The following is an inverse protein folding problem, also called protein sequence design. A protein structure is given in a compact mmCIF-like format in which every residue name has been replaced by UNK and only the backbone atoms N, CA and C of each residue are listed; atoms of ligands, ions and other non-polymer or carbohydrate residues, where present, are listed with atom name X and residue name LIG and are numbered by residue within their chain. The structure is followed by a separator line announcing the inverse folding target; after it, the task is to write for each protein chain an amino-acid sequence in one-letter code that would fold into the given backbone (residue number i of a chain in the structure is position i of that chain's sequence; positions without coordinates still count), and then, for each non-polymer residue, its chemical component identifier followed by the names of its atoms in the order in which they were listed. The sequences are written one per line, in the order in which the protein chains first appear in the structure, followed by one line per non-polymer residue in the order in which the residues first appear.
data_IF_837780003263
#
_entry.id   IF_837780003263
#
_cell.length_a   1.000
_cell.length_b   1.000
_cell.length_c   1.000
_cell.angle_alpha   90.00
_cell.angle_beta   90.00
_cell.angle_gamma   90.00
#
_symmetry.space_group_name_H-M   'P 1'
#
loop_
_entity.id
_entity.type
_entity.pdbx_description
1 polymer ?
#
# COMPACT_ATOMS: atom_id res chain seq x y z
N UNK A 1 -36.67 -25.41 40.64
CA UNK A 1 -38.08 -24.91 40.83
C UNK A 1 -38.01 -23.48 40.56
N UNK A 2 -38.73 -23.49 39.10
CA UNK A 2 -40.55 -22.74 39.05
C UNK A 2 -40.01 -21.45 39.50
N UNK A 3 -40.36 -20.39 38.63
CA UNK A 3 -41.32 -19.47 37.95
C UNK A 3 -41.57 -18.50 37.26
N UNK A 4 -40.98 -18.52 35.92
CA UNK A 4 -42.85 -17.47 35.31
C UNK A 4 -42.13 -16.21 35.11
N UNK A 5 -41.34 -15.74 33.90
CA UNK A 5 -42.43 -15.09 32.46
C UNK A 5 -43.52 -14.55 32.96
N UNK A 6 -43.13 -12.98 32.35
CA UNK A 6 -43.89 -11.93 31.59
C UNK A 6 -43.40 -10.89 31.29
N UNK A 7 -43.02 -10.64 30.22
CA UNK A 7 -43.10 -9.75 29.75
C UNK A 7 -43.40 -9.61 28.66
N UNK A 8 -44.48 -9.61 27.72
CA UNK A 8 -45.08 -9.50 25.94
C UNK A 8 -46.22 -9.04 26.03
N UNK A 9 -45.88 -7.71 25.19
CA UNK A 9 -47.04 -7.21 24.46
C UNK A 9 -46.05 -5.68 23.58
N UNK A 10 -46.03 -6.48 22.06
CA UNK A 10 -46.85 -5.75 20.96
C UNK A 10 -46.64 -4.21 21.21
N UNK A 11 -46.15 -4.12 20.10
CA UNK A 11 -47.29 -3.89 18.98
C UNK A 11 -46.06 -3.41 17.90
N UNK A 12 -46.02 -4.03 16.95
CA UNK A 12 -46.60 -4.09 15.41
C UNK A 12 -46.18 -2.81 14.48
N UNK A 13 -45.30 -2.85 13.56
CA UNK A 13 -45.81 -3.42 12.16
C UNK A 13 -46.11 -1.84 11.57
N UNK A 14 -45.42 -1.08 10.79
CA UNK A 14 -45.12 -0.73 9.11
C UNK A 14 -44.30 -1.54 8.71
N UNK A 15 -44.24 -1.92 7.36
CA UNK A 15 -44.10 -2.48 5.96
C UNK A 15 -45.20 -1.78 5.38
N UNK A 16 -44.44 -0.99 4.22
CA UNK A 16 -44.68 -0.52 3.47
C UNK A 16 -43.82 0.45 2.06
N UNK A 17 -43.08 -0.30 0.84
CA UNK A 17 -42.82 0.11 0.16
C UNK A 17 -42.87 1.05 -0.85
N UNK A 18 -41.79 1.38 -1.43
CA UNK A 18 -41.22 1.82 -2.90
C UNK A 18 -40.40 1.18 -3.49
N UNK A 19 -40.52 0.11 -4.16
CA UNK A 19 -39.67 0.08 -5.48
C UNK A 19 -39.24 0.68 -6.49
N UNK A 20 -38.10 1.00 -6.70
CA UNK A 20 -37.41 1.88 -7.93
C UNK A 20 -36.16 1.64 -8.27
N UNK A 21 -36.67 0.53 -9.19
CA UNK A 21 -35.90 -0.12 -10.59
C UNK A 21 -35.39 0.79 -11.67
N UNK A 22 -34.49 1.36 -12.00
CA UNK A 22 -34.58 2.49 -13.11
C UNK A 22 -33.39 1.40 -13.94
N UNK A 23 -34.37 0.85 -14.98
CA UNK A 23 -33.83 0.46 -16.23
C UNK A 23 -34.19 1.56 -17.12
N UNK A 24 -32.79 1.48 -18.06
CA UNK A 24 -32.87 2.15 -19.17
C UNK A 24 -33.58 1.63 -20.51
N UNK A 25 -33.74 2.53 -21.77
CA UNK A 25 -33.67 2.47 -22.85
C UNK A 25 -34.40 3.75 -23.64
N UNK A 26 -33.37 4.78 -24.76
CA UNK A 26 -33.97 5.00 -25.26
C UNK A 26 -33.66 4.68 -26.85
N UNK A 27 -34.74 4.94 -27.91
CA UNK A 27 -34.70 5.77 -29.16
C UNK A 27 -35.67 6.07 -29.75
N UNK A 28 -35.29 6.97 -30.64
CA UNK A 28 -34.66 6.73 -31.63
C UNK A 28 -33.65 8.03 -32.22
N UNK A 29 -33.11 7.25 -33.78
CA UNK A 29 -32.24 8.08 -34.16
C UNK A 29 -32.46 8.93 -35.65
N UNK A 30 -31.80 10.27 -35.66
CA UNK A 30 -31.77 10.88 -37.02
C UNK A 30 -30.22 11.43 -37.32
N UNK A 31 -29.95 10.78 -38.29
CA UNK A 31 -28.79 10.88 -39.83
C UNK A 31 -27.98 11.88 -39.15
N UNK A 32 -26.75 11.27 -39.88
CA UNK A 32 -25.11 11.72 -40.12
C UNK A 32 -25.22 12.37 -41.24
N UNK A 33 -24.07 13.39 -41.52
CA UNK A 33 -22.92 12.75 -41.88
C UNK A 33 -21.63 14.02 -41.21
N UNK A 34 -20.55 14.08 -40.94
CA UNK A 34 -19.46 13.54 -42.20
C UNK A 34 -18.26 13.54 -41.34
N UNK A 35 -17.08 12.36 -41.61
CA UNK A 35 -15.77 12.49 -41.53
C UNK A 35 -14.72 13.81 -41.51
N UNK A 36 -14.02 14.25 -40.41
CA UNK A 36 -13.02 14.31 -41.02
C UNK A 36 -11.67 14.07 -39.69
N UNK A 37 -10.41 13.05 -40.67
CA UNK A 37 -9.60 12.50 -39.93
C UNK A 37 -8.55 13.64 -40.38
N UNK A 38 -8.09 14.17 -39.35
CA UNK A 38 -6.32 14.12 -39.06
C UNK A 38 -6.26 15.56 -37.69
N UNK A 39 -6.35 14.76 -36.45
CA UNK A 39 -4.73 15.82 -35.93
C UNK A 39 -4.62 15.24 -34.79
N UNK A 40 -3.27 14.32 -35.40
CA UNK A 40 -2.19 13.70 -34.22
C UNK A 40 -1.87 15.07 -33.27
N UNK A 41 -1.92 14.58 -31.90
CA UNK A 41 -1.23 14.85 -30.88
C UNK A 41 -0.86 13.74 -29.85
N UNK A 42 0.58 13.85 -29.41
CA UNK A 42 1.28 13.05 -29.13
C UNK A 42 1.17 11.91 -28.27
N UNK A 43 0.83 10.59 -28.77
CA UNK A 43 1.23 9.36 -27.17
C UNK A 43 1.97 10.14 -26.27
N UNK A 44 1.61 10.40 -24.80
CA UNK A 44 2.79 10.73 -23.97
C UNK A 44 3.26 9.10 -24.09
N UNK A 45 4.48 8.93 -24.50
CA UNK A 45 5.66 7.90 -25.03
C UNK A 45 5.53 7.50 -23.01
N UNK A 46 4.93 6.59 -22.91
CA UNK A 46 5.16 5.90 -21.19
C UNK A 46 6.51 4.81 -21.89
N UNK A 47 7.65 6.19 -22.01
CA UNK A 47 8.86 5.33 -22.00
C UNK A 47 9.23 4.29 -21.05
N UNK A 48 8.82 2.98 -20.98
CA UNK A 48 8.81 2.00 -20.26
C UNK A 48 10.23 1.55 -20.70
N UNK A 49 11.26 2.26 -20.19
CA UNK A 49 12.47 1.48 -19.66
C UNK A 49 12.06 0.17 -19.14
N UNK A 50 12.91 -1.04 -18.99
CA UNK A 50 12.56 -2.36 -18.76
C UNK A 50 12.39 -2.14 -17.33
N UNK A 51 11.82 -2.09 -16.69
CA UNK A 51 11.16 -1.93 -15.39
C UNK A 51 11.72 -3.02 -14.36
N UNK A 52 12.68 -2.60 -13.94
CA UNK A 52 13.78 -4.09 -13.28
C UNK A 52 12.20 -4.33 -11.82
N UNK A 53 11.60 -5.32 -12.15
CA UNK A 53 10.03 -5.41 -10.90
C UNK A 53 10.85 -5.77 -9.42
N UNK A 54 12.26 -5.67 -9.66
CA UNK A 54 12.93 -6.45 -8.16
C UNK A 54 13.22 -4.94 -7.73
N UNK A 55 12.43 -3.58 -8.34
CA UNK A 55 12.57 -2.55 -7.43
C UNK A 55 10.99 -2.07 -6.75
N UNK A 56 10.17 -2.97 -7.66
CA UNK A 56 8.69 -2.57 -7.48
C UNK A 56 8.28 -1.65 -7.68
N UNK A 57 6.91 -1.21 -7.60
CA UNK A 57 6.11 0.05 -8.06
C UNK A 57 6.40 1.30 -7.41
N UNK A 58 6.92 2.28 -7.89
CA UNK A 58 6.91 3.65 -7.46
C UNK A 58 7.73 4.65 -8.27
N UNK A 59 8.31 5.71 -7.30
CA UNK A 59 8.90 7.10 -7.95
C UNK A 59 10.98 6.71 -7.67
N UNK A 60 10.91 5.93 -6.97
CA UNK A 60 12.58 5.52 -6.30
C UNK A 60 12.93 4.37 -7.98
N UNK A 61 13.52 5.10 -8.78
CA UNK A 61 14.16 4.32 -9.41
C UNK A 61 15.85 4.03 -8.93
N UNK A 62 16.02 4.63 -8.71
CA UNK A 62 17.93 4.75 -7.67
C UNK A 62 17.86 5.32 -6.58
N UNK A 63 18.33 4.69 -5.11
CA UNK A 63 18.42 5.01 -4.10
C UNK A 63 19.90 5.22 -3.89
N UNK A 64 20.70 6.24 -3.58
CA UNK A 64 22.11 6.27 -3.30
C UNK A 64 22.60 6.06 -1.72
N UNK A 65 23.09 4.80 -1.83
CA UNK A 65 23.32 4.74 -0.21
C UNK A 65 24.76 5.36 0.26
N UNK A 66 25.11 5.72 1.63
CA UNK A 66 25.56 6.07 2.21
C UNK A 66 26.70 4.85 2.86
N UNK A 67 28.08 5.32 2.61
CA UNK A 67 29.03 4.15 3.21
C UNK A 67 30.67 5.12 3.89
N UNK A 68 30.37 5.30 4.74
CA UNK A 68 29.79 4.56 6.12
C UNK A 68 28.33 5.05 6.48
N UNK A 69 28.03 4.66 7.47
CA UNK A 69 26.59 5.02 7.39
C UNK A 69 26.17 6.38 8.09
N UNK A 70 25.24 7.18 7.71
CA UNK A 70 25.32 8.14 8.15
C UNK A 70 24.17 8.43 9.67
N UNK A 71 25.03 8.60 10.71
CA UNK A 71 24.31 8.30 11.75
C UNK A 71 23.24 9.05 12.31
N UNK A 72 23.61 10.46 11.69
CA UNK A 72 22.18 11.31 11.96
C UNK A 72 20.64 10.66 11.49
N UNK A 73 21.24 10.19 10.15
CA UNK A 73 19.85 9.85 9.64
C UNK A 73 19.63 8.03 10.06
N UNK A 74 20.70 7.93 10.98
CA UNK A 74 20.36 6.22 11.29
C UNK A 74 19.52 6.98 12.89
N UNK A 75 20.00 7.51 13.87
CA UNK A 75 19.25 7.99 15.05
C UNK A 75 17.51 8.66 14.14
N UNK A 76 17.65 9.35 13.01
CA UNK A 76 16.42 9.66 12.49
C UNK A 76 15.52 8.48 12.20
N UNK A 77 16.04 7.77 11.83
CA UNK A 77 15.23 6.48 11.35
C UNK A 77 14.63 5.78 12.23
N UNK A 78 16.02 5.21 13.35
CA UNK A 78 15.50 5.13 14.49
C UNK A 78 14.39 5.44 15.17
N UNK A 79 13.72 6.91 15.40
CA UNK A 79 12.54 7.36 16.00
C UNK A 79 11.48 7.40 14.80
N UNK A 80 11.78 7.03 13.77
CA UNK A 80 10.48 6.80 12.70
C UNK A 80 10.20 5.58 12.83
N UNK A 81 11.19 4.73 13.09
CA UNK A 81 10.62 3.05 13.19
C UNK A 81 9.87 3.06 15.10
N UNK A 82 10.31 3.55 15.93
CA UNK A 82 9.78 3.76 17.52
C UNK A 82 8.13 4.26 17.10
N UNK A 83 7.84 4.91 16.26
CA UNK A 83 6.90 6.00 16.36
C UNK A 83 5.98 5.04 15.40
N UNK A 84 6.45 4.97 14.12
CA UNK A 84 5.28 3.93 12.90
C UNK A 84 5.61 2.58 12.59
N UNK A 85 6.57 2.08 13.24
CA UNK A 85 6.59 0.75 13.00
C UNK A 85 6.71 -0.37 13.84
N UNK A 86 7.14 0.09 14.99
CA UNK A 86 7.72 -0.72 16.26
C UNK A 86 6.54 -1.62 17.13
N UNK A 87 5.22 -0.93 16.59
CA UNK A 87 3.74 -1.57 17.11
C UNK A 87 3.69 -2.87 16.03
N UNK A 88 3.94 -3.33 14.66
CA UNK A 88 3.20 -4.06 13.85
C UNK A 88 4.77 -4.74 13.53
N UNK A 89 6.18 -4.46 13.80
CA UNK A 89 7.57 -4.99 13.65
C UNK A 89 8.83 -4.74 14.50
N UNK A 90 9.39 -6.24 14.15
CA UNK A 90 10.15 -6.32 14.96
C UNK A 90 11.94 -6.51 14.66
N UNK A 91 12.50 -5.80 15.29
CA UNK A 91 13.93 -5.51 14.71
C UNK A 91 14.70 -7.29 14.38
N UNK A 92 14.09 -8.31 15.07
CA UNK A 92 14.52 -9.00 14.81
C UNK A 92 13.99 -10.19 13.40
N UNK A 93 13.91 -11.67 13.22
CA UNK A 93 13.53 -11.92 12.80
C UNK A 93 11.75 -12.38 12.85
N UNK A 94 11.62 -12.40 13.94
CA UNK A 94 10.56 -12.60 14.56
C UNK A 94 9.41 -11.90 13.52
N UNK A 95 8.13 -12.90 13.32
CA UNK A 95 6.69 -12.20 12.80
C UNK A 95 5.93 -11.85 14.13
N UNK A 96 5.48 -10.16 14.02
CA UNK A 96 4.51 -9.71 15.66
C UNK A 96 3.30 -9.29 14.20
N UNK A 97 2.90 -8.61 13.48
CA UNK A 97 1.95 -8.20 13.19
C UNK A 97 2.36 -8.52 11.54
N UNK A 98 3.88 -7.14 11.44
CA UNK A 98 4.26 -7.82 9.75
C UNK A 98 5.81 -8.64 9.82
N UNK A 99 6.31 -9.10 8.96
CA UNK A 99 7.07 -9.78 8.81
C UNK A 99 8.61 -8.72 9.63
N UNK A 100 9.54 -9.57 10.54
CA UNK A 100 10.26 -8.85 11.27
C UNK A 100 11.81 -8.30 10.79
N UNK A 101 12.56 -7.32 10.59
CA UNK A 101 12.98 -6.63 9.76
C UNK A 101 14.82 -7.32 9.64
N UNK A 102 15.09 -8.13 10.42
CA UNK A 102 16.30 -8.77 10.60
C UNK A 102 16.83 -9.05 8.89
N UNK A 103 17.80 -8.69 8.34
CA UNK A 103 17.68 -8.84 7.15
C UNK A 103 17.39 -8.44 5.70
N UNK A 104 16.94 -7.72 6.15
CA UNK A 104 15.62 -6.87 4.94
C UNK A 104 16.14 -6.21 4.09
N UNK A 105 17.41 -5.62 4.41
CA UNK A 105 18.21 -5.06 3.22
C UNK A 105 19.21 -5.60 2.44
N UNK A 106 19.36 -7.27 3.09
CA UNK A 106 19.98 -8.18 2.21
C UNK A 106 18.84 -9.41 1.70
N UNK A 107 17.17 -8.94 1.92
CA UNK A 107 16.27 -9.65 1.14
C UNK A 107 15.99 -8.53 -0.20
N UNK A 108 15.98 -7.01 -0.10
CA UNK A 108 15.34 -6.44 -0.61
C UNK A 108 16.17 -5.23 -1.29
N UNK A 109 15.88 -4.92 -2.33
CA UNK A 109 16.90 -3.48 -2.56
C UNK A 109 16.42 -2.44 -2.42
N UNK A 110 17.14 -1.76 -2.17
CA UNK A 110 16.86 -0.08 -1.44
C UNK A 110 15.41 0.93 -1.96
N UNK A 111 15.79 0.48 -3.43
CA UNK A 111 14.14 1.11 -3.97
C UNK A 111 12.89 0.66 -3.46
N UNK A 112 12.96 -0.62 -3.34
CA UNK A 112 11.76 -1.55 -3.29
C UNK A 112 11.61 -1.41 -1.89
N UNK A 113 12.26 -1.15 -1.18
CA UNK A 113 11.81 -1.01 0.38
C UNK A 113 11.29 0.82 0.58
N UNK A 114 11.76 2.07 -0.03
CA UNK A 114 11.92 3.19 -0.49
C UNK A 114 10.23 3.40 -0.72
N UNK A 115 10.07 2.22 -2.09
CA UNK A 115 8.85 2.45 -2.69
C UNK A 115 7.71 2.07 -1.62
N UNK A 116 7.86 0.73 -1.33
CA UNK A 116 6.95 0.06 -0.31
C UNK A 116 6.80 1.07 1.29
N UNK A 117 7.27 1.50 1.65
CA UNK A 117 7.37 2.45 2.68
C UNK A 117 6.75 3.82 2.33
N UNK A 118 6.71 4.02 1.49
CA UNK A 118 5.85 5.51 0.88
C UNK A 118 4.32 5.40 -0.52
N UNK A 119 4.95 4.42 -0.72
CA UNK A 119 3.56 3.64 -1.79
C UNK A 119 2.70 2.39 -1.41
N UNK A 120 2.64 2.07 -0.38
CA UNK A 120 2.33 1.18 0.65
C UNK A 120 1.01 0.51 -0.31
N UNK A 121 -0.13 1.55 -0.69
CA UNK A 121 -1.31 0.17 -1.31
C UNK A 121 -0.88 -0.25 -2.74
N UNK A 122 -0.35 0.81 -3.34
CA UNK A 122 0.07 0.46 -4.64
C UNK A 122 0.92 -0.86 -4.83
N UNK A 123 1.89 -0.57 -4.10
CA UNK A 123 2.61 -1.78 -4.03
C UNK A 123 1.74 -3.44 -3.51
N UNK A 124 1.54 -3.15 -2.53
CA UNK A 124 0.35 -4.60 -2.25
C UNK A 124 -0.29 -4.90 -2.82
N UNK A 125 -1.04 -3.73 -3.96
CA UNK A 125 -2.17 -3.69 -5.19
C UNK A 125 -1.21 -4.85 -5.92
N UNK A 126 0.04 -4.12 -6.57
CA UNK A 126 0.48 -4.51 -8.05
C UNK A 126 1.86 -5.23 -7.69
N UNK A 127 2.50 -5.16 -6.62
CA UNK A 127 3.89 -5.65 -7.10
C UNK A 127 3.64 -7.27 -6.20
N UNK A 128 4.22 -8.63 -6.89
CA UNK A 128 4.05 -9.48 -6.93
C UNK A 128 4.96 -10.07 -5.61
N UNK A 129 5.40 -9.65 -5.11
CA UNK A 129 6.34 -9.66 -3.64
C UNK A 129 5.77 -8.94 -2.31
N UNK A 130 5.24 -7.96 -2.58
CA UNK A 130 4.58 -7.42 -1.54
C UNK A 130 3.31 -8.13 -1.15
N UNK A 131 2.85 -8.64 -2.39
CA UNK A 131 0.83 -9.52 -2.24
C UNK A 131 1.73 -11.02 -2.11
N UNK A 132 2.85 -11.41 -1.86
CA UNK A 132 3.40 -12.62 -1.76
C UNK A 132 3.26 -12.47 0.23
N UNK A 133 3.92 -11.72 0.72
CA UNK A 133 3.84 -11.20 1.76
C UNK A 133 2.41 -10.51 2.98
N UNK A 134 1.40 -10.29 2.15
CA UNK A 134 0.23 -10.34 2.47
C UNK A 134 -0.50 -11.18 2.62
N UNK A 135 0.19 -12.54 2.44
CA UNK A 135 -0.93 -13.68 2.14
C UNK A 135 0.06 -14.47 3.51
N UNK A 136 1.11 -13.63 3.92
CA UNK A 136 1.78 -14.57 4.92
C UNK A 136 1.06 -13.89 6.23
N UNK A 137 0.98 -12.26 6.13
CA UNK A 137 0.70 -11.43 7.49
C UNK A 137 -0.87 -11.58 7.47
N UNK A 138 -1.78 -11.74 6.56
CA UNK A 138 -3.30 -12.06 6.48
C UNK A 138 -3.53 -10.44 6.87
N UNK A 139 -2.76 -9.76 6.96
CA UNK A 139 -3.10 -8.04 7.63
C UNK A 139 -2.35 -7.49 6.56
N UNK A 140 -3.27 -6.09 5.55
CA UNK A 140 -3.15 -5.39 5.07
C UNK A 140 -1.98 -4.22 5.64
N UNK A 141 -0.73 -4.17 5.57
CA UNK A 141 -0.03 -2.85 6.07
C UNK A 141 -0.66 -1.41 5.49
N UNK A 142 -0.85 -0.31 6.81
CA UNK A 142 -1.55 0.88 6.22
C UNK A 142 -0.73 1.61 5.70
N UNK A 143 -0.67 2.41 4.95
CA UNK A 143 0.43 3.73 4.42
C UNK A 143 0.24 4.79 5.78
N UNK A 144 1.86 4.76 6.00
CA UNK A 144 2.37 5.41 7.45
C UNK A 144 2.97 6.81 6.85
N UNK A 145 2.36 7.44 5.56
CA UNK A 145 2.47 9.00 4.95
C UNK A 145 3.73 9.28 5.00
N UNK A 146 4.72 8.38 5.19
CA UNK A 146 5.95 8.92 5.11
C UNK A 146 6.76 9.75 4.33
N UNK A 147 7.53 10.90 4.54
CA UNK A 147 7.84 11.85 3.44
C UNK A 147 9.07 10.97 3.13
N UNK A 148 9.93 11.47 2.16
CA UNK A 148 11.03 10.51 1.38
C UNK A 148 12.19 10.68 2.35
N UNK A 149 12.17 11.64 2.72
CA UNK A 149 13.40 11.73 4.04
C UNK A 149 12.94 10.52 5.10
N UNK A 150 12.04 10.80 5.65
CA UNK A 150 11.79 10.08 6.46
C UNK A 150 12.04 8.54 6.09
N UNK A 151 11.75 7.87 5.11
CA UNK A 151 11.49 7.07 4.69
C UNK A 151 13.18 6.48 3.86
N UNK A 152 13.84 7.39 3.30
CA UNK A 152 15.54 7.32 3.34
C UNK A 152 16.07 7.24 5.02
N UNK A 153 16.05 7.68 5.91
CA UNK A 153 16.71 7.57 7.36
C UNK A 153 16.06 6.41 7.67
N UNK A 154 14.55 5.68 7.52
CA UNK A 154 14.38 4.75 8.23
C UNK A 154 15.18 3.44 7.64
N UNK A 155 15.48 3.74 5.85
CA UNK A 155 16.21 1.98 5.23
C UNK A 155 17.69 2.76 5.93
N UNK A 156 18.15 3.52 6.37
CA UNK A 156 20.07 3.63 6.99
C UNK A 156 19.74 2.94 8.00
N UNK A 157 18.41 3.35 9.47
CA UNK A 157 18.10 2.82 10.11
C UNK A 157 18.14 1.24 10.33
N UNK A 158 17.60 0.38 8.96
CA UNK A 158 17.36 -0.53 8.50
C UNK A 158 18.81 -1.47 8.22
N UNK A 159 19.42 -0.54 7.67
CA UNK A 159 21.29 -1.00 7.09
C UNK A 159 21.68 -1.34 8.02
N UNK A 160 21.64 -0.20 9.56
CA UNK A 160 22.02 -0.70 10.79
C UNK A 160 22.18 -1.57 11.46
N UNK A 161 20.31 -2.29 11.05
CA UNK A 161 20.26 -3.25 12.14
C UNK A 161 20.32 -4.50 11.73
N UNK A 162 20.98 -4.43 9.96
CA UNK A 162 21.55 -5.39 9.76
C UNK A 162 22.86 -5.27 9.77
N UNK A 163 23.44 -4.84 10.10
CA UNK A 163 25.19 -4.80 10.49
C UNK A 163 26.00 -4.27 9.48
N UNK A 164 25.67 -3.45 9.02
CA UNK A 164 26.08 -2.16 8.07
C UNK A 164 26.74 -1.45 8.95
N UNK A 165 27.72 -0.82 8.71
CA UNK A 165 28.27 0.23 10.06
C UNK A 165 28.61 1.88 9.12
#
# INVERSE_FOLDING_TARGET
MKKQAMFLTAIAAVALLVYSCGSGTPPPAADAPAADSSMTAPAQASSQTPTDETKGMGKFAEVKLTDPLDQTMVTSGKSTYEVKCAACHKLSGEKLVGPGWKGVTERRKPEWIMNFVTNTDEMIDKDPAAQAMLQECMVRMPNQHLTDDEARHLLEYMRANDGKK
#
